data_IF_802126343530
#
_entry.id   IF_802126343530
#
_cell.length_a   1.000
_cell.length_b   1.000
_cell.length_c   1.000
_cell.angle_alpha   90.00
_cell.angle_beta   90.00
_cell.angle_gamma   90.00
#
_symmetry.space_group_name_H-M   'P 1'
#
loop_
_entity.id
_entity.type
_entity.pdbx_description
1 polymer ?
#
# COMPACT_ATOMS: atom_id res chain seq x y z
N UNK A 1 -12.84 -1.39 -9.61
CA UNK A 1 -11.03 -1.52 -10.32
C UNK A 1 -10.74 -1.38 -9.16
N UNK A 2 -9.83 -2.73 -9.05
CA UNK A 2 -8.89 -2.68 -7.96
C UNK A 2 -7.21 -3.33 -8.76
N UNK A 3 -6.54 -3.13 -8.00
CA UNK A 3 -5.00 -3.57 -7.92
C UNK A 3 -4.45 -4.04 -6.66
N UNK A 4 -3.26 -4.53 -7.03
CA UNK A 4 -2.66 -5.56 -6.45
C UNK A 4 -0.78 -4.90 -6.03
N UNK A 5 -0.82 -4.61 -5.18
CA UNK A 5 0.38 -3.77 -4.93
C UNK A 5 1.55 -4.87 -3.52
N UNK A 6 2.27 -4.75 -3.95
CA UNK A 6 3.33 -5.58 -3.17
C UNK A 6 4.27 -4.55 -1.88
N UNK A 7 3.65 -4.66 -0.21
CA UNK A 7 3.68 -4.22 0.50
C UNK A 7 4.47 -4.53 1.44
N UNK A 8 6.03 -4.42 1.69
CA UNK A 8 6.89 -5.07 2.80
C UNK A 8 7.04 -6.83 2.12
N UNK A 9 7.21 -7.49 1.20
CA UNK A 9 6.60 -8.31 0.54
C UNK A 9 5.49 -9.41 0.85
N UNK A 10 4.57 -8.70 1.25
CA UNK A 10 3.42 -9.23 0.96
C UNK A 10 2.37 -8.47 0.25
N UNK A 11 1.55 -9.20 -1.01
CA UNK A 11 0.81 -8.50 -1.40
C UNK A 11 -0.64 -8.24 -1.19
N UNK A 12 -1.02 -6.69 -1.37
CA UNK A 12 -2.55 -6.28 -1.06
C UNK A 12 -3.12 -6.04 -2.00
N UNK A 13 -4.52 -6.73 -1.72
CA UNK A 13 -5.38 -5.93 -2.72
C UNK A 13 -6.49 -4.45 -2.26
N UNK A 14 -6.47 -4.00 -3.58
CA UNK A 14 -6.38 -1.99 -3.01
C UNK A 14 -7.72 -1.87 -4.42
N UNK A 15 -8.68 -1.12 -3.32
CA UNK A 15 -9.80 -0.58 -4.33
C UNK A 15 -9.38 1.00 -4.08
N UNK A 16 -10.37 1.81 -5.50
CA UNK A 16 -10.50 2.68 -5.21
C UNK A 16 -11.24 3.54 -3.65
N UNK A 17 -10.72 4.65 -3.12
CA UNK A 17 -11.43 4.62 -1.63
C UNK A 17 -11.71 3.66 -0.45
N UNK A 18 -10.73 3.03 -0.77
CA UNK A 18 -10.18 2.11 0.35
C UNK A 18 -9.54 2.44 1.23
N UNK A 19 -9.11 1.98 2.41
CA UNK A 19 -8.33 2.32 3.93
C UNK A 19 -7.81 0.78 3.57
N UNK A 20 -6.66 0.58 3.23
CA UNK A 20 -6.08 -1.03 4.00
C UNK A 20 -4.61 -0.43 5.58
N UNK A 21 -4.78 -1.55 5.88
CA UNK A 21 -4.08 -2.11 7.06
C UNK A 21 -3.12 -2.35 6.76
N UNK A 22 -1.66 -2.41 6.71
CA UNK A 22 -0.29 -2.65 6.28
C UNK A 22 0.43 -3.04 7.66
N UNK A 23 1.56 -3.44 7.54
CA UNK A 23 2.93 -3.92 8.79
C UNK A 23 3.28 -2.31 8.13
N UNK A 24 4.04 -1.93 9.50
CA UNK A 24 4.61 -0.97 10.08
C UNK A 24 5.51 -0.57 8.57
N UNK A 25 5.21 0.61 7.89
CA UNK A 25 6.20 1.08 6.78
C UNK A 25 7.44 1.94 7.66
N UNK A 26 8.72 1.93 7.16
CA UNK A 26 9.13 2.74 7.50
C UNK A 26 9.48 3.96 6.86
N UNK A 27 8.17 4.25 6.09
CA UNK A 27 7.96 5.64 5.72
C UNK A 27 7.61 6.67 6.88
N UNK A 28 7.58 7.76 7.00
CA UNK A 28 7.03 8.89 7.99
C UNK A 28 5.63 9.05 7.66
N UNK A 29 4.72 9.17 8.33
CA UNK A 29 3.12 9.75 8.73
C UNK A 29 2.85 10.97 7.13
N UNK A 30 2.00 10.35 6.83
CA UNK A 30 1.73 11.20 6.06
C UNK A 30 2.44 11.95 4.67
N UNK A 31 3.30 10.97 4.23
CA UNK A 31 4.30 10.96 3.01
C UNK A 31 3.41 9.98 1.97
N UNK A 32 3.64 10.59 0.49
CA UNK A 32 2.96 9.77 -0.16
C UNK A 32 4.23 8.78 -0.97
N UNK A 33 4.18 7.17 -0.52
CA UNK A 33 4.79 6.34 -1.18
C UNK A 33 4.20 6.22 -2.25
N UNK A 34 4.89 5.83 -3.40
CA UNK A 34 4.81 5.49 -4.55
C UNK A 34 5.11 4.04 -4.04
N UNK A 35 4.03 2.69 -4.88
CA UNK A 35 4.80 1.77 -5.18
C UNK A 35 5.59 1.27 -6.68
N UNK A 36 5.93 1.19 -7.15
CA UNK A 36 6.43 1.23 -8.92
C UNK A 36 6.53 -0.52 -8.58
N UNK A 37 5.67 -1.01 -9.78
CA UNK A 37 5.70 -3.02 -9.60
C UNK A 37 6.77 -3.75 -9.60
#
# INVERSE_FOLDING_TARGET
MYAIVEIAGQQFKVEKDQKVFVHRLQTEEGKKVAFDN
#
